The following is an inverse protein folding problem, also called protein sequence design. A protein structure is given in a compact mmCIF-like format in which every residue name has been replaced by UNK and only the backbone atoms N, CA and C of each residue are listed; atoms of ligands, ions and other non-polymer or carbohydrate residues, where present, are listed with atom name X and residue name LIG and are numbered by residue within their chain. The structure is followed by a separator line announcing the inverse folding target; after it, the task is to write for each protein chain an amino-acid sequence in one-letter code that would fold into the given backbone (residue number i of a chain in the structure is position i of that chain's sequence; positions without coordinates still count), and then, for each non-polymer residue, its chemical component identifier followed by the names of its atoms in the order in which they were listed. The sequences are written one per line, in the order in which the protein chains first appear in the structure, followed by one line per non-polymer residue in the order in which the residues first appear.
data_IF_636929338472
#
_entry.id   IF_636929338472
#
_cell.length_a   1.000
_cell.length_b   1.000
_cell.length_c   1.000
_cell.angle_alpha   90.00
_cell.angle_beta   90.00
_cell.angle_gamma   90.00
#
_symmetry.space_group_name_H-M   'P 1'
#
loop_
_entity.id
_entity.type
_entity.pdbx_description
1 polymer ?
#
# COMPACT_ATOMS: atom_id res chain seq x y z
N UNK A 1 -5.02 45.67 75.34
CA UNK A 1 -4.46 45.13 76.09
C UNK A 1 -4.07 43.85 75.62
N UNK A 2 -3.26 43.28 75.43
CA UNK A 2 -1.60 42.12 74.63
C UNK A 2 -2.99 41.38 73.39
N UNK A 3 -2.13 40.90 72.29
CA UNK A 3 -1.73 39.37 72.55
C UNK A 3 -0.92 39.82 71.27
N UNK A 4 0.82 39.38 71.44
CA UNK A 4 1.10 38.80 70.41
C UNK A 4 1.67 37.86 70.18
N UNK A 5 1.65 37.42 68.44
CA UNK A 5 2.84 35.91 68.19
C UNK A 5 3.79 36.63 66.83
N UNK A 6 5.19 36.46 67.28
CA UNK A 6 6.23 36.88 66.02
C UNK A 6 6.23 36.02 65.03
N UNK A 7 6.95 36.87 63.85
CA UNK A 7 7.51 36.44 62.57
C UNK A 7 8.19 34.82 63.04
N UNK A 8 8.75 34.06 61.79
CA UNK A 8 9.92 34.73 60.79
C UNK A 8 9.93 33.95 59.58
N UNK A 9 10.66 34.32 58.61
CA UNK A 9 11.76 33.45 57.92
C UNK A 9 10.91 32.99 55.96
N UNK A 10 11.57 33.12 55.01
CA UNK A 10 12.99 33.80 54.98
C UNK A 10 13.05 33.50 53.24
N UNK A 11 14.10 34.24 52.87
CA UNK A 11 13.90 34.98 51.39
C UNK A 11 14.79 33.76 50.39
N UNK A 12 14.82 33.93 48.43
CA UNK A 12 14.48 33.04 47.95
C UNK A 12 16.01 32.18 47.60
N UNK A 13 16.12 31.75 46.27
CA UNK A 13 17.04 31.56 45.38
C UNK A 13 17.59 29.96 45.26
N UNK A 14 18.41 29.63 44.05
CA UNK A 14 18.32 29.69 42.43
C UNK A 14 18.48 28.31 42.38
N UNK A 15 18.30 28.10 40.65
CA UNK A 15 18.59 27.00 39.66
C UNK A 15 19.49 25.96 40.46
N UNK A 16 19.67 25.02 39.72
CA UNK A 16 20.64 24.74 38.61
C UNK A 16 20.49 24.16 37.95
N UNK A 17 20.15 24.27 36.02
CA UNK A 17 20.57 23.24 35.53
C UNK A 17 22.30 23.29 35.46
N UNK A 18 23.38 22.38 34.61
CA UNK A 18 22.74 21.52 34.01
C UNK A 18 23.97 20.31 34.30
N UNK A 19 23.94 19.65 33.17
CA UNK A 19 24.68 18.18 32.85
C UNK A 19 24.26 17.73 31.57
N UNK A 20 25.43 18.62 30.56
CA UNK A 20 24.92 18.04 28.91
C UNK A 20 26.34 16.73 28.90
N UNK A 21 25.39 15.16 28.58
CA UNK A 21 25.95 14.67 28.43
C UNK A 21 25.74 14.01 26.69
N UNK A 22 26.72 15.07 26.27
CA UNK A 22 27.55 14.89 24.57
C UNK A 22 28.28 13.71 24.86
N UNK A 23 27.84 12.46 24.22
CA UNK A 23 28.13 11.54 24.09
C UNK A 23 27.56 11.06 22.51
N UNK A 24 27.61 12.03 21.82
CA UNK A 24 27.09 11.03 20.22
C UNK A 24 27.94 10.07 20.12
N UNK A 25 27.07 8.99 20.59
CA UNK A 25 26.98 7.12 20.11
C UNK A 25 26.25 7.60 18.35
N UNK A 26 27.08 6.85 17.39
CA UNK A 26 26.62 6.83 16.44
C UNK A 26 26.19 5.47 16.12
N UNK A 27 26.10 4.62 17.24
CA UNK A 27 25.41 3.30 17.05
C UNK A 27 23.98 3.42 17.19
N UNK A 28 23.23 3.92 17.71
CA UNK A 28 22.10 3.80 17.61
C UNK A 28 21.64 4.40 16.05
N UNK A 29 22.02 5.28 15.67
CA UNK A 29 21.88 5.89 14.23
C UNK A 29 22.25 4.95 13.22
N UNK A 30 23.27 4.17 13.34
CA UNK A 30 24.32 3.54 12.61
C UNK A 30 23.23 2.02 12.15
N UNK A 31 22.67 1.73 13.97
CA UNK A 31 21.64 0.37 13.97
C UNK A 31 20.33 0.63 13.34
N UNK A 32 19.79 1.68 13.34
CA UNK A 32 18.66 2.19 12.84
C UNK A 32 18.81 2.33 10.97
N UNK A 33 20.17 2.54 10.94
CA UNK A 33 20.66 2.74 8.98
C UNK A 33 20.33 1.22 8.36
N UNK A 34 20.89 0.56 9.52
CA UNK A 34 21.50 -0.96 9.33
C UNK A 34 19.64 -1.60 8.70
N UNK A 35 19.25 -1.00 10.15
CA UNK A 35 17.95 -1.73 10.10
C UNK A 35 17.09 -1.24 8.97
N UNK A 36 16.88 0.02 8.56
CA UNK A 36 16.54 0.63 7.17
C UNK A 36 17.03 0.39 5.54
N UNK A 37 18.04 -0.29 6.16
CA UNK A 37 18.49 -0.88 4.94
C UNK A 37 18.27 -2.17 4.08
N UNK A 38 17.50 -3.14 5.66
CA UNK A 38 17.38 -4.65 5.16
C UNK A 38 15.75 -4.69 5.31
N UNK A 39 15.09 -3.74 5.12
CA UNK A 39 13.36 -3.26 4.80
C UNK A 39 13.29 -3.30 3.32
N UNK A 40 14.19 -4.64 2.75
CA UNK A 40 13.38 -4.58 1.04
C UNK A 40 11.68 -4.52 0.74
N UNK A 41 11.12 -3.43 1.10
CA UNK A 41 10.06 -3.64 1.30
C UNK A 41 9.60 -4.28 -0.07
N UNK A 42 9.46 -5.63 -0.53
CA UNK A 42 8.63 -6.03 -1.43
C UNK A 42 7.34 -6.03 -1.37
N UNK A 43 6.95 -5.20 -2.02
CA UNK A 43 5.53 -5.19 -2.51
C UNK A 43 4.42 -6.10 -3.14
N UNK A 44 3.90 -7.00 -2.58
CA UNK A 44 3.15 -7.44 -3.09
C UNK A 44 2.06 -7.27 -3.68
N UNK A 45 1.44 -7.10 -4.98
CA UNK A 45 0.39 -6.65 -5.95
C UNK A 45 -1.18 -6.93 -5.08
N UNK A 46 -2.10 -5.59 -5.18
CA UNK A 46 -3.32 -6.34 -4.19
C UNK A 46 -4.07 -7.34 -5.21
N UNK A 47 -4.84 -7.56 -4.67
CA UNK A 47 -5.88 -8.80 -5.19
C UNK A 47 -6.88 -8.51 -6.62
N UNK A 48 -6.67 -6.83 -6.54
CA UNK A 48 -7.29 -6.08 -7.71
C UNK A 48 -6.43 -5.73 -8.80
N UNK A 49 -5.29 -6.36 -8.63
CA UNK A 49 -3.99 -5.69 -10.02
C UNK A 49 -3.26 -7.02 -10.49
N UNK A 50 -2.71 -7.92 -11.19
CA UNK A 50 -2.19 -8.42 -11.96
C UNK A 50 -0.76 -8.49 -11.91
N UNK A 51 0.07 -8.87 -10.88
CA UNK A 51 1.99 -8.93 -11.26
C UNK A 51 2.34 -9.47 -11.82
N UNK A 52 2.87 -8.32 -12.54
CA UNK A 52 3.97 -8.44 -13.72
C UNK A 52 5.26 -8.48 -13.20
N UNK A 53 5.99 -9.34 -14.09
CA UNK A 53 7.80 -9.66 -13.78
C UNK A 53 8.41 -7.97 -13.88
N UNK A 54 9.07 -7.16 -12.55
CA UNK A 54 9.77 -6.38 -12.41
C UNK A 54 11.02 -6.23 -13.40
N UNK A 55 11.47 -5.08 -13.64
CA UNK A 55 12.82 -4.96 -14.18
C UNK A 55 13.77 -4.51 -13.75
N UNK A 56 14.93 -5.92 -12.52
CA UNK A 56 15.86 -5.80 -11.71
C UNK A 56 15.62 -6.03 -10.37
N UNK A 57 16.43 -4.88 -9.36
CA UNK A 57 16.31 -4.92 -8.51
C UNK A 57 15.22 -4.02 -7.55
N UNK A 58 14.28 -3.61 -8.72
CA UNK A 58 12.49 -3.14 -8.37
C UNK A 58 11.55 -3.84 -8.74
N UNK A 59 10.65 -4.01 -7.52
CA UNK A 59 10.26 -5.23 -7.27
C UNK A 59 9.01 -5.30 -8.78
N UNK A 60 8.03 -6.37 -8.16
CA UNK A 60 7.01 -6.69 -9.01
C UNK A 60 6.40 -5.40 -9.60
N UNK A 61 5.51 -5.26 -10.73
CA UNK A 61 5.21 -4.31 -11.57
C UNK A 61 3.33 -5.03 -11.41
N UNK A 62 2.85 -3.90 -10.84
CA UNK A 62 1.61 -4.03 -10.35
C UNK A 62 0.50 -3.16 -11.69
N UNK A 63 -0.33 -4.67 -12.17
CA UNK A 63 -1.53 -3.85 -13.26
C UNK A 63 -2.85 -4.01 -12.84
N UNK A 64 -3.79 -2.96 -13.00
CA UNK A 64 -5.10 -3.54 -12.98
C UNK A 64 -5.65 -4.32 -13.32
N UNK A 65 -6.42 -5.18 -12.85
CA UNK A 65 -7.10 -6.68 -13.44
C UNK A 65 -8.06 -6.16 -15.02
N UNK A 66 -8.65 -4.82 -14.75
CA UNK A 66 -9.78 -4.51 -15.84
C UNK A 66 -8.13 -4.12 -17.07
N UNK A 67 -6.75 -3.97 -16.97
CA UNK A 67 -6.43 -3.47 -18.09
C UNK A 67 -5.73 -5.03 -18.52
N UNK A 68 -5.34 -6.32 -17.48
CA UNK A 68 -5.19 -7.28 -18.11
C UNK A 68 -6.24 -7.47 -19.56
N UNK A 69 -5.70 -8.52 -20.41
CA UNK A 69 -6.34 -8.42 -22.16
C UNK A 69 -7.28 -7.07 -22.65
N UNK A 70 -6.51 -6.10 -22.30
CA UNK A 70 -7.58 -4.83 -22.48
C UNK A 70 -6.50 -4.45 -24.07
N UNK A 71 -5.78 -5.22 -24.59
CA UNK A 71 -5.20 -5.13 -26.11
C UNK A 71 -4.10 -4.06 -26.07
N UNK A 72 -3.77 -3.41 -24.44
CA UNK A 72 -2.33 -2.89 -24.49
C UNK A 72 -0.95 -2.88 -23.78
N UNK A 73 -0.31 -3.63 -24.10
CA UNK A 73 0.80 -3.95 -23.19
C UNK A 73 1.31 -3.11 -22.18
N UNK A 74 1.21 -2.86 -20.89
CA UNK A 74 1.28 -2.52 -19.80
C UNK A 74 1.97 -3.08 -18.93
N UNK A 75 2.31 -4.75 -19.25
CA UNK A 75 3.87 -5.50 -18.51
C UNK A 75 5.20 -4.49 -19.64
N UNK A 76 6.37 -4.77 -18.63
CA UNK A 76 7.36 -4.46 -19.56
C UNK A 76 8.02 -6.10 -20.35
N UNK A 77 7.16 -6.94 -19.75
CA UNK A 77 7.74 -8.06 -20.54
C UNK A 77 5.55 -8.85 -21.37
N UNK A 78 5.12 -7.68 -21.55
CA UNK A 78 4.03 -8.54 -22.26
C UNK A 78 3.28 -9.40 -21.71
N UNK A 79 3.45 -10.08 -20.43
CA UNK A 79 2.73 -11.25 -19.67
C UNK A 79 1.01 -10.71 -19.27
N UNK A 80 0.49 -9.74 -19.28
CA UNK A 80 -0.74 -9.01 -19.57
C UNK A 80 -1.15 -9.81 -20.60
N UNK A 81 -0.70 -9.55 -22.05
CA UNK A 81 -1.00 -9.73 -22.81
C UNK A 81 -0.87 -10.87 -23.96
N UNK A 82 -1.30 -12.36 -23.47
CA UNK A 82 -0.88 -13.61 -24.07
C UNK A 82 -1.58 -13.28 -25.51
N UNK A 83 -0.89 -14.28 -26.30
CA UNK A 83 -1.74 -14.73 -27.69
C UNK A 83 -3.38 -14.95 -27.48
N UNK A 84 -3.61 -15.99 -26.99
CA UNK A 84 -4.79 -16.32 -26.02
C UNK A 84 -5.34 -15.30 -25.24
N UNK A 85 -5.26 -14.43 -24.79
CA UNK A 85 -5.87 -13.50 -23.57
C UNK A 85 -7.33 -13.51 -23.82
N UNK A 86 -7.85 -13.81 -22.44
CA UNK A 86 -9.44 -13.36 -22.45
C UNK A 86 -9.83 -12.99 -21.00
N UNK A 87 -10.47 -11.43 -21.44
CA UNK A 87 -11.01 -11.26 -19.81
C UNK A 87 -12.40 -12.08 -19.67
N UNK A 88 -12.74 -13.17 -20.17
CA UNK A 88 -14.42 -13.82 -19.65
C UNK A 88 -13.28 -14.87 -18.59
N UNK A 89 -14.66 -15.53 -17.68
CA UNK A 89 -14.32 -16.38 -16.78
C UNK A 89 -13.35 -16.40 -15.79
N UNK A 90 -13.36 -14.60 -15.26
CA UNK A 90 -12.50 -14.34 -13.95
C UNK A 90 -12.56 -13.38 -13.09
N UNK A 91 -12.11 -13.86 -11.95
CA UNK A 91 -12.57 -13.35 -11.11
C UNK A 91 -12.07 -11.68 -11.05
N UNK A 92 -12.69 -10.51 -10.81
CA UNK A 92 -12.34 -9.15 -10.70
C UNK A 92 -12.86 -8.86 -9.32
N UNK A 93 -11.89 -7.93 -8.70
CA UNK A 93 -11.94 -7.78 -7.34
C UNK A 93 -11.46 -5.90 -7.43
N UNK A 94 -11.74 -4.87 -6.92
CA UNK A 94 -11.91 -3.95 -6.64
C UNK A 94 -11.87 -3.58 -5.33
N UNK A 95 -10.79 -2.16 -5.30
CA UNK A 95 -10.62 -1.38 -4.10
C UNK A 95 -11.69 -0.09 -3.93
N UNK A 96 -12.26 0.24 -3.14
CA UNK A 96 -13.23 1.00 -2.05
C UNK A 96 -12.59 2.04 -3.01
N UNK A 97 -14.04 3.04 -3.75
CA UNK A 97 -13.32 4.28 -4.41
C UNK A 97 -12.81 4.67 -5.80
N UNK A 98 -12.38 3.20 -6.19
CA UNK A 98 -12.01 3.51 -7.54
C UNK A 98 -13.42 2.48 -8.65
N UNK A 99 -13.10 2.91 -9.67
CA UNK A 99 -14.16 2.66 -10.84
C UNK A 99 -13.17 2.02 -11.74
N UNK A 100 -13.49 1.14 -12.25
CA UNK A 100 -12.33 -0.14 -13.54
C UNK A 100 -13.73 -0.63 -14.43
N UNK A 101 -12.83 -0.60 -15.74
CA UNK A 101 -13.75 -0.71 -17.10
C UNK A 101 -13.30 -1.79 -17.93
N UNK A 102 -13.83 -3.03 -17.97
CA UNK A 102 -13.72 -4.18 -18.53
C UNK A 102 -14.39 -3.79 -19.97
N UNK A 103 -13.86 -4.17 -20.79
CA UNK A 103 -14.19 -3.88 -22.30
C UNK A 103 -14.31 -5.74 -22.58
N UNK A 104 -15.70 -6.11 -23.20
CA UNK A 104 -15.67 -7.29 -23.19
C UNK A 104 -15.90 -7.49 -25.14
N UNK A 105 -14.60 -7.78 -25.73
CA UNK A 105 -14.91 -8.65 -26.98
C UNK A 105 -16.23 -8.97 -27.73
N UNK A 106 -16.67 -8.49 -28.37
CA UNK A 106 -17.92 -8.58 -29.42
C UNK A 106 -17.42 -10.12 -30.15
N UNK A 107 -18.49 -11.32 -29.58
CA UNK A 107 -17.99 -12.38 -30.31
C UNK A 107 -18.11 -12.40 -31.80
N UNK A 108 -17.57 -13.74 -32.33
CA UNK A 108 -18.03 -13.77 -33.74
C UNK A 108 -19.37 -14.34 -34.21
N UNK A 109 -19.83 -14.11 -35.07
CA UNK A 109 -21.73 -14.65 -34.88
C UNK A 109 -21.29 -16.15 -35.21
N UNK A 110 -20.21 -16.70 -36.07
CA UNK A 110 -20.02 -17.77 -36.44
C UNK A 110 -19.12 -18.72 -34.84
N UNK A 111 -19.33 -18.57 -33.55
CA UNK A 111 -18.71 -18.96 -32.82
C UNK A 111 -19.90 -19.22 -31.90
N UNK A 112 -21.10 -19.17 -32.21
CA UNK A 112 -22.02 -19.13 -30.83
C UNK A 112 -22.48 -20.62 -30.39
N UNK A 113 -22.81 -20.10 -29.40
CA UNK A 113 -23.29 -19.24 -27.92
C UNK A 113 -22.15 -19.06 -27.66
N UNK A 114 -21.74 -17.48 -27.47
CA UNK A 114 -20.39 -16.67 -26.80
C UNK A 114 -21.25 -16.57 -25.32
N UNK A 115 -20.19 -17.28 -24.39
CA UNK A 115 -20.79 -17.01 -22.86
C UNK A 115 -19.35 -16.93 -22.28
N UNK A 116 -19.79 -15.39 -21.76
CA UNK A 116 -18.86 -14.94 -20.74
C UNK A 116 -18.93 -14.34 -19.99
N UNK A 117 -18.25 -15.20 -18.32
CA UNK A 117 -18.65 -14.96 -17.29
C UNK A 117 -17.85 -13.99 -16.61
N UNK A 118 -18.11 -13.25 -15.78
CA UNK A 118 -17.39 -12.22 -15.24
C UNK A 118 -17.91 -12.54 -13.43
N UNK A 119 -16.71 -12.41 -12.75
CA UNK A 119 -17.34 -12.74 -11.61
C UNK A 119 -16.88 -11.67 -10.87
N UNK A 120 -17.75 -11.08 -9.85
CA UNK A 120 -17.38 -9.76 -9.31
C UNK A 120 -17.11 -9.87 -7.78
N UNK A 121 -16.06 -9.55 -6.81
CA UNK A 121 -16.29 -10.08 -5.53
C UNK A 121 -15.79 -8.97 -4.77
N UNK A 122 -16.55 -8.43 -3.41
CA UNK A 122 -16.35 -7.54 -2.30
C UNK A 122 -16.17 -8.36 -1.28
N UNK A 123 -15.27 -8.79 -0.96
CA UNK A 123 -14.97 -9.70 0.22
C UNK A 123 -14.67 -8.82 1.91
N UNK A 124 -14.81 -7.67 1.69
CA UNK A 124 -14.87 -6.49 2.71
C UNK A 124 -13.17 -5.83 2.51
N UNK A 125 -13.09 -5.05 4.10
CA UNK A 125 -12.16 -4.26 4.04
C UNK A 125 -11.61 -3.29 3.17
N UNK A 126 -10.57 -2.75 2.23
CA UNK A 126 -10.00 -2.71 0.95
C UNK A 126 -11.13 -2.59 -0.46
N UNK A 127 -11.82 -4.09 0.01
CA UNK A 127 -12.81 -4.15 -1.67
C UNK A 127 -14.13 -4.23 -1.37
N UNK A 128 -14.38 -2.98 -0.12
CA UNK A 128 -15.69 -3.23 0.32
C UNK A 128 -16.99 -4.19 0.50
N UNK A 129 -17.82 -4.06 0.89
CA UNK A 129 -18.55 -4.94 0.97
C UNK A 129 -19.60 -5.18 -0.41
N UNK A 130 -19.70 -4.36 -1.05
CA UNK A 130 -20.53 -4.11 -2.32
C UNK A 130 -20.06 -3.45 -3.61
N UNK A 131 -20.68 -4.72 -4.66
CA UNK A 131 -19.98 -4.24 -6.18
C UNK A 131 -21.38 -3.66 -6.90
N UNK A 132 -20.27 -2.33 -7.44
CA UNK A 132 -21.47 -1.40 -8.08
C UNK A 132 -21.05 -0.89 -9.26
#
# INVERSE_FOLDING_TARGET
MLNSRPQPHSSPLPFPLPECHNRQSWLPLLLLLLLSATLGLSHACRVSEFSCKGSGNSGNICVPLDKYCDGRNDCQDGKDEPKHCSVCNRTYYGDIGRTYAIKVPTPQWNKLPFLCHLTFTASGHDQGDIVQ
#
